data_IF_871809850442
#
_entry.id   IF_871809850442
#
_cell.length_a   1.000
_cell.length_b   1.000
_cell.length_c   1.000
_cell.angle_alpha   90.00
_cell.angle_beta   90.00
_cell.angle_gamma   90.00
#
_symmetry.space_group_name_H-M   'P 1'
#
loop_
_entity.id
_entity.type
_entity.pdbx_description
1 polymer ?
#
# COMPACT_ATOMS: atom_id res chain seq x y z
N UNK A 1 -11.51 6.31 6.39
CA UNK A 1 -10.24 5.13 5.71
C UNK A 1 -10.33 4.56 7.26
N UNK A 2 -10.42 3.32 7.21
CA UNK A 2 -9.91 2.31 8.21
C UNK A 2 -8.63 2.87 8.76
N UNK A 3 -8.44 2.45 10.30
CA UNK A 3 -7.20 3.45 10.94
C UNK A 3 -6.22 1.62 11.54
N UNK A 4 -7.42 0.80 11.26
CA UNK A 4 -6.95 -1.02 11.75
C UNK A 4 -6.51 -1.51 11.20
N UNK A 5 -5.57 -1.91 10.95
CA UNK A 5 -4.89 -3.20 9.85
C UNK A 5 -5.99 -4.42 11.25
N UNK A 6 -6.62 -5.58 10.25
CA UNK A 6 -7.20 -6.49 10.82
C UNK A 6 -6.55 -7.19 11.28
N UNK A 7 -6.37 -7.93 12.41
CA UNK A 7 -6.01 -8.14 13.01
C UNK A 7 -5.36 -9.65 13.04
N UNK A 8 -4.04 -10.26 12.63
CA UNK A 8 -3.06 -10.86 12.08
C UNK A 8 -2.98 -12.12 13.37
N UNK A 9 -3.74 -11.92 14.73
CA UNK A 9 -3.76 -12.78 15.80
C UNK A 9 -5.05 -13.55 15.47
N UNK A 10 -4.98 -14.74 15.62
CA UNK A 10 -5.92 -15.83 15.89
C UNK A 10 -7.12 -15.12 16.63
N UNK A 11 -8.14 -15.06 16.19
CA UNK A 11 -9.66 -14.08 16.74
C UNK A 11 -9.85 -15.23 17.57
N UNK A 12 -10.65 -14.55 19.26
CA UNK A 12 -11.16 -15.33 20.25
C UNK A 12 -11.94 -15.71 19.79
N UNK A 13 -12.61 -15.93 18.82
CA UNK A 13 -13.82 -16.94 18.57
C UNK A 13 -13.86 -17.35 16.97
N UNK A 14 -13.87 -18.43 16.33
CA UNK A 14 -14.05 -19.50 15.14
C UNK A 14 -14.24 -18.64 14.48
N UNK A 15 -13.92 -17.93 13.23
CA UNK A 15 -14.78 -17.26 12.22
C UNK A 15 -15.86 -17.97 11.60
N UNK A 16 -16.70 -17.01 11.17
CA UNK A 16 -18.03 -17.96 10.75
C UNK A 16 -17.97 -18.28 9.29
N UNK A 17 -18.59 -19.12 9.19
CA UNK A 17 -18.94 -19.28 6.95
C UNK A 17 -19.58 -17.84 6.44
N UNK A 18 -18.97 -17.11 5.87
CA UNK A 18 -19.78 -16.09 5.26
C UNK A 18 -21.19 -16.83 4.85
N UNK A 19 -22.27 -15.43 5.06
CA UNK A 19 -23.39 -15.58 4.44
C UNK A 19 -23.26 -14.78 2.94
N UNK A 20 -23.20 -15.66 1.94
CA UNK A 20 -22.32 -15.06 0.64
C UNK A 20 -23.94 -15.14 -0.14
N UNK A 21 -24.71 -14.13 -0.19
CA UNK A 21 -25.75 -14.22 -1.59
C UNK A 21 -25.00 -14.25 -3.10
N UNK A 22 -25.32 -14.66 -3.53
CA UNK A 22 -24.53 -15.44 -5.12
C UNK A 22 -25.28 -14.54 -6.05
N UNK A 23 -25.06 -13.92 -7.27
CA UNK A 23 -25.43 -13.21 -8.42
C UNK A 23 -26.77 -13.31 -8.69
N UNK A 24 -26.78 -14.71 -8.66
CA UNK A 24 -28.42 -15.26 -9.32
C UNK A 24 -29.17 -14.89 -7.95
N UNK A 25 -28.91 -15.07 -6.70
CA UNK A 25 -29.91 -14.55 -5.62
C UNK A 25 -29.97 -12.99 -5.21
N UNK A 26 -28.97 -12.28 -5.64
CA UNK A 26 -29.37 -10.59 -5.74
C UNK A 26 -30.18 -10.25 -7.46
N UNK A 27 -30.23 -11.09 -8.06
CA UNK A 27 -30.40 -10.67 -9.29
C UNK A 27 -30.05 -10.19 -10.27
N UNK A 28 -28.78 -10.41 -10.46
CA UNK A 28 -27.35 -9.81 -11.39
C UNK A 28 -28.02 -10.56 -12.75
N UNK A 29 -27.37 -9.07 -13.68
CA UNK A 29 -27.01 -9.94 -14.87
C UNK A 29 -26.09 -10.15 -15.42
N UNK A 30 -26.02 -10.83 -16.64
CA UNK A 30 -24.68 -12.01 -17.03
C UNK A 30 -23.77 -11.03 -16.60
N UNK A 31 -22.64 -11.80 -16.40
CA UNK A 31 -21.40 -10.95 -16.38
C UNK A 31 -20.90 -10.88 -17.54
N UNK A 32 -19.96 -9.96 -17.98
CA UNK A 32 -19.20 -9.64 -19.31
C UNK A 32 -18.23 -9.69 -18.97
N UNK A 33 -17.44 -9.27 -17.83
CA UNK A 33 -16.37 -9.32 -17.76
C UNK A 33 -15.37 -10.50 -17.58
N UNK A 34 -14.05 -10.12 -18.41
CA UNK A 34 -13.58 -11.68 -18.97
C UNK A 34 -11.92 -11.92 -18.06
N UNK A 35 -11.56 -10.90 -17.88
CA UNK A 35 -10.31 -10.76 -17.44
C UNK A 35 -9.91 -11.35 -16.03
N UNK A 36 -9.12 -12.19 -15.90
CA UNK A 36 -8.85 -13.00 -14.16
C UNK A 36 -8.05 -12.49 -13.44
N UNK A 37 -7.78 -12.47 -12.49
CA UNK A 37 -7.03 -13.05 -11.08
C UNK A 37 -5.85 -13.26 -11.40
N UNK A 38 -5.08 -12.78 -11.18
CA UNK A 38 -3.51 -13.52 -10.61
C UNK A 38 -3.13 -14.03 -9.19
N UNK A 39 -3.26 -15.60 -9.38
CA UNK A 39 -3.60 -16.52 -8.23
C UNK A 39 -2.05 -17.08 -7.70
N UNK A 40 -1.91 -17.12 -6.38
CA UNK A 40 -2.57 -16.59 -5.28
C UNK A 40 -2.75 -14.95 -5.24
N UNK A 41 -4.10 -14.80 -5.17
CA UNK A 41 -4.44 -13.40 -4.72
C UNK A 41 -3.69 -12.74 -3.24
N UNK A 42 -2.70 -11.79 -3.19
CA UNK A 42 -2.05 -11.38 -3.08
C UNK A 42 -2.53 -9.94 -2.24
N UNK A 43 -3.60 -9.50 -2.33
CA UNK A 43 -3.96 -8.52 -1.49
C UNK A 43 -5.69 -8.02 -1.33
N UNK A 44 -6.16 -7.26 -0.53
CA UNK A 44 -7.39 -7.28 -0.23
C UNK A 44 -6.92 -5.50 -0.50
N UNK A 45 -8.34 -4.98 -1.03
CA UNK A 45 -8.54 -3.28 -1.59
C UNK A 45 -9.75 -3.28 -0.94
N UNK A 46 -10.26 -2.91 0.47
CA UNK A 46 -11.47 -2.03 1.14
C UNK A 46 -11.86 -1.23 0.43
N UNK A 47 -13.27 -1.18 0.03
CA UNK A 47 -13.45 0.81 -0.35
C UNK A 47 -14.98 0.45 0.37
N UNK A 48 -15.71 1.41 0.49
CA UNK A 48 -17.23 1.95 1.07
C UNK A 48 -17.66 2.95 -0.33
N UNK A 49 -18.73 2.48 -0.11
CA UNK A 49 -19.97 3.41 -1.71
C UNK A 49 -21.15 3.96 -0.46
N UNK A 50 -20.82 5.35 -1.00
CA UNK A 50 -21.53 6.36 0.04
C UNK A 50 -23.40 5.83 -0.51
N UNK A 51 -24.27 6.64 0.40
CA UNK A 51 -25.71 5.86 -0.45
C UNK A 51 -25.93 5.00 -0.81
N UNK A 52 -25.38 3.57 -0.21
CA UNK A 52 -25.62 2.20 -0.53
C UNK A 52 -26.24 1.47 0.95
N UNK A 53 -26.61 2.24 1.93
CA UNK A 53 -26.86 1.78 3.12
C UNK A 53 -28.26 0.86 2.93
N UNK A 54 -28.53 -0.35 3.80
CA UNK A 54 -29.25 -1.02 3.53
C UNK A 54 -29.11 -1.99 4.57
N UNK A 55 -30.30 -2.62 5.65
CA UNK A 55 -30.20 -3.55 6.30
C UNK A 55 -30.91 -4.96 6.46
N UNK A 56 -31.71 -4.95 5.19
CA UNK A 56 -32.39 -5.50 4.54
C UNK A 56 -32.22 -6.68 3.32
N UNK A 57 -31.64 -7.84 2.87
CA UNK A 57 -31.21 -8.66 2.10
C UNK A 57 -32.08 -7.84 0.56
N UNK A 58 -33.30 -7.78 0.82
CA UNK A 58 -34.01 -7.46 -0.25
C UNK A 58 -33.80 -5.71 -0.65
N UNK A 59 -33.37 -5.24 -0.14
CA UNK A 59 -33.30 -3.83 -0.08
C UNK A 59 -31.27 -3.64 -0.60
N UNK A 60 -30.39 -4.34 0.38
CA UNK A 60 -29.33 -4.54 -0.51
C UNK A 60 -29.03 -4.94 -1.85
N UNK A 61 -30.11 -5.84 -2.17
CA UNK A 61 -30.41 -6.35 -3.70
C UNK A 61 -30.73 -5.00 -4.89
N UNK A 62 -31.81 -4.60 -4.15
CA UNK A 62 -32.35 -3.55 -4.75
C UNK A 62 -31.22 -2.45 -5.27
N UNK A 63 -30.24 -2.17 -3.96
CA UNK A 63 -29.42 -0.79 -4.51
C UNK A 63 -27.97 -1.79 -5.11
N UNK A 64 -27.84 -3.08 -5.18
CA UNK A 64 -27.15 -3.74 -5.62
C UNK A 64 -27.02 -3.60 -7.69
N UNK A 65 -28.74 -3.97 -7.70
CA UNK A 65 -28.84 -4.12 -9.31
C UNK A 65 -28.76 -2.48 -10.02
N UNK A 66 -29.09 -1.10 -8.67
CA UNK A 66 -29.57 0.08 -9.15
C UNK A 66 -27.70 0.37 -9.72
N UNK A 67 -26.43 -0.35 -8.59
CA UNK A 67 -25.22 -0.14 -8.76
C UNK A 67 -24.54 -0.58 -10.13
N UNK A 68 -24.51 -1.92 -10.47
CA UNK A 68 -24.20 -2.86 -11.37
C UNK A 68 -25.40 -1.53 -12.87
N UNK A 69 -26.49 -1.47 -12.83
CA UNK A 69 -27.17 -0.63 -13.99
C UNK A 69 -26.11 0.11 -14.47
N UNK A 70 -25.79 1.51 -13.36
CA UNK A 70 -25.13 2.62 -13.55
C UNK A 70 -23.71 2.27 -13.94
N UNK A 71 -22.99 1.06 -13.20
CA UNK A 71 -21.69 0.79 -13.73
C UNK A 71 -21.54 0.27 -15.22
N UNK A 72 -22.99 -0.29 -15.71
CA UNK A 72 -22.41 -0.90 -16.90
C UNK A 72 -23.03 0.15 -17.88
N UNK A 73 -24.06 1.00 -17.61
CA UNK A 73 -24.50 2.12 -18.55
C UNK A 73 -24.32 3.27 -18.82
N UNK A 74 -23.71 4.07 -17.19
CA UNK A 74 -22.99 5.76 -17.36
C UNK A 74 -21.68 4.87 -17.35
N UNK A 75 -20.87 4.23 -16.91
CA UNK A 75 -19.36 4.10 -16.53
C UNK A 75 -18.70 3.32 -17.86
N UNK A 76 -19.45 2.41 -18.41
CA UNK A 76 -19.51 1.74 -19.57
C UNK A 76 -18.61 0.33 -19.02
N UNK A 77 -18.57 -0.02 -17.88
CA UNK A 77 -18.39 -1.02 -17.49
C UNK A 77 -18.56 -2.27 -17.25
N UNK A 78 -17.64 -3.39 -17.83
CA UNK A 78 -18.46 -4.78 -18.17
C UNK A 78 -19.35 -5.28 -16.67
N UNK A 79 -19.20 -4.89 -15.50
CA UNK A 79 -19.89 -5.12 -14.55
C UNK A 79 -20.29 -4.30 -12.85
N UNK A 80 -20.25 -4.83 -12.02
CA UNK A 80 -19.84 -4.07 -10.70
C UNK A 80 -18.28 -3.77 -10.72
N UNK A 81 -17.64 -2.48 -9.67
CA UNK A 81 -16.11 -2.87 -9.74
C UNK A 81 -15.38 -3.54 -9.00
N UNK A 82 -15.79 -4.45 -7.68
CA UNK A 82 -15.31 -5.18 -7.17
C UNK A 82 -15.71 -6.29 -7.17
N UNK A 83 -15.12 -7.52 -6.46
CA UNK A 83 -15.48 -8.46 -6.34
C UNK A 83 -16.55 -8.94 -5.20
N UNK A 84 -16.41 -8.53 -4.33
CA UNK A 84 -17.65 -8.55 -3.49
C UNK A 84 -18.23 -7.04 -2.93
N UNK A 85 -19.39 -7.39 -2.51
CA UNK A 85 -19.72 -6.28 -1.54
C UNK A 85 -20.27 -6.68 -0.31
N UNK A 86 -20.39 -5.65 0.86
CA UNK A 86 -20.85 -6.41 1.90
C UNK A 86 -22.04 -4.77 2.76
N UNK A 87 -23.59 -5.67 2.91
CA UNK A 87 -24.08 -4.78 3.54
C UNK A 87 -23.92 -4.78 5.03
N UNK A 88 -24.96 -4.12 5.63
CA UNK A 88 -25.22 -3.59 7.30
C UNK A 88 -26.15 -4.86 7.36
N UNK A 89 -26.74 -5.38 6.65
CA UNK A 89 -27.43 -6.50 6.56
C UNK A 89 -26.62 -8.12 7.25
N UNK A 90 -25.17 -7.60 7.12
CA UNK A 90 -24.34 -8.91 7.63
C UNK A 90 -24.06 -10.15 6.34
N UNK A 91 -24.48 -9.57 5.29
CA UNK A 91 -24.45 -10.59 4.38
C UNK A 91 -23.22 -10.08 3.10
N UNK A 92 -22.78 -10.95 2.61
CA UNK A 92 -21.59 -10.43 1.27
C UNK A 92 -22.21 -10.63 0.14
N UNK A 93 -22.26 -10.00 -0.53
CA UNK A 93 -23.23 -10.11 -2.35
C UNK A 93 -21.92 -10.39 -2.93
N UNK A 94 -22.11 -11.03 -4.25
CA UNK A 94 -21.05 -11.83 -5.48
C UNK A 94 -21.01 -10.36 -5.59
N UNK A 95 -19.98 -10.22 -6.18
CA UNK A 95 -19.78 -8.84 -7.41
C UNK A 95 -19.57 -9.40 -8.26
N UNK A 96 -18.06 -9.59 -9.28
CA UNK A 96 -17.02 -10.19 -10.07
C UNK A 96 -16.42 -11.53 -9.77
N UNK A 97 -16.79 -11.74 -8.02
CA UNK A 97 -16.59 -13.40 -7.77
C UNK A 97 -15.04 -13.45 -7.77
N UNK A 98 -14.67 -14.75 -7.15
CA UNK A 98 -13.13 -14.84 -7.22
C UNK A 98 -12.02 -15.02 -8.40
N UNK A 99 -13.19 -15.44 -9.22
CA UNK A 99 -11.95 -15.83 -10.47
C UNK A 99 -11.52 -14.26 -11.70
N UNK A 100 -12.35 -13.11 -11.51
CA UNK A 100 -12.48 -12.13 -12.13
C UNK A 100 -12.17 -11.54 -11.70
N UNK A 101 -11.07 -10.41 -12.63
CA UNK A 101 -10.40 -9.14 -12.18
C UNK A 101 -11.71 -7.92 -11.64
N UNK A 102 -11.40 -7.06 -10.85
CA UNK A 102 -12.69 -6.19 -10.49
C UNK A 102 -11.65 -5.11 -11.45
N UNK A 103 -12.19 -3.96 -11.21
CA UNK A 103 -11.99 -2.36 -11.54
C UNK A 103 -11.77 -1.15 -10.81
N UNK A 104 -11.84 -1.69 -9.35
CA UNK A 104 -11.89 -1.12 -8.23
C UNK A 104 -10.65 -0.10 -7.87
N UNK A 105 -9.57 -0.31 -8.76
CA UNK A 105 -8.29 -0.03 -8.24
C UNK A 105 -7.28 -0.10 -9.34
N UNK A 106 -6.93 0.73 -9.93
CA UNK A 106 -5.76 1.03 -11.09
C UNK A 106 -4.56 0.75 -10.62
N UNK A 107 -3.84 -0.07 -11.09
CA UNK A 107 -2.31 -1.20 -11.10
C UNK A 107 -2.41 -2.24 -9.31
N UNK A 108 -3.65 -2.37 -9.33
CA UNK A 108 -4.06 -3.82 -8.45
C UNK A 108 -5.45 -4.65 -9.04
N UNK A 109 -6.09 -4.12 -9.94
CA UNK A 109 -7.43 -4.80 -10.78
C UNK A 109 -6.82 -6.42 -10.40
N UNK A 110 -5.78 -6.53 -11.19
CA UNK A 110 -5.73 -8.20 -10.92
C UNK A 110 -5.06 -9.01 -10.00
N UNK A 111 -4.21 -8.21 -9.15
CA UNK A 111 -3.48 -9.23 -8.01
C UNK A 111 -5.05 -9.01 -6.63
N UNK A 112 -5.70 -8.55 -6.69
CA UNK A 112 -6.24 -7.81 -5.38
C UNK A 112 -7.66 -8.32 -5.53
N UNK A 113 -8.12 -8.57 -4.28
CA UNK A 113 -9.97 -9.12 -4.46
C UNK A 113 -10.38 -7.46 -3.86
N UNK A 114 -11.42 -6.39 -4.66
CA UNK A 114 -11.92 -5.74 -4.12
C UNK A 114 -12.96 -5.87 -3.45
N UNK A 115 -13.20 -5.60 -2.04
CA UNK A 115 -14.10 -5.54 -1.17
C UNK A 115 -14.63 -4.37 -0.66
N UNK A 116 -16.36 -3.64 -1.29
CA UNK A 116 -16.54 -3.13 -0.99
C UNK A 116 -17.86 -2.55 0.18
N UNK A 117 -17.85 -1.82 0.81
CA UNK A 117 -18.84 -1.62 2.08
C UNK A 117 -19.64 -0.98 1.78
N UNK A 118 -21.14 -1.04 2.11
CA UNK A 118 -22.56 -0.31 1.72
C UNK A 118 -21.89 0.45 2.97
N UNK A 119 -22.36 1.46 2.54
CA UNK A 119 -22.14 3.33 3.49
C UNK A 119 -23.11 4.03 3.16
N UNK A 120 -23.56 4.99 4.51
CA UNK A 120 -24.52 5.99 4.44
C UNK A 120 -23.53 7.29 3.85
N UNK A 121 -22.29 7.72 4.23
CA UNK A 121 -21.39 8.69 4.02
C UNK A 121 -20.26 8.39 3.59
N UNK A 122 -19.26 9.22 2.79
CA UNK A 122 -17.82 8.96 2.10
C UNK A 122 -17.25 9.02 4.14
N UNK A 123 -16.20 8.01 4.28
CA UNK A 123 -15.73 8.02 5.04
C UNK A 123 -16.34 7.92 6.45
N UNK A 124 -17.35 7.22 6.40
CA UNK A 124 -17.69 6.84 8.11
C UNK A 124 -17.64 5.41 8.14
N UNK A 125 -17.59 5.12 9.22
CA UNK A 125 -16.98 3.51 9.90
C UNK A 125 -18.48 2.34 8.58
N UNK A 126 -18.00 1.01 8.08
CA UNK A 126 -18.97 0.45 7.94
C UNK A 126 -19.66 0.19 9.94
N UNK A 127 -20.67 -1.01 9.41
CA UNK A 127 -21.18 -1.44 11.07
C UNK A 127 -20.59 -2.13 11.64
N UNK A 128 -20.43 -2.81 12.49
CA UNK A 128 -20.06 -4.00 13.33
C UNK A 128 -20.39 -5.18 12.37
N UNK A 129 -21.89 -5.65 12.09
CA UNK A 129 -22.30 -6.63 11.51
C UNK A 129 -21.46 -6.60 10.10
N UNK A 130 -21.25 -5.37 9.19
CA UNK A 130 -20.77 -5.74 7.80
C UNK A 130 -19.22 -6.16 8.22
N UNK A 131 -18.58 -5.39 9.12
CA UNK A 131 -17.27 -5.79 9.13
C UNK A 131 -16.99 -7.36 9.96
N UNK A 132 -17.54 -7.54 10.63
CA UNK A 132 -17.87 -9.26 10.54
C UNK A 132 -17.99 -10.22 9.33
N UNK A 133 -18.82 -9.81 9.14
CA UNK A 133 -19.39 -10.70 7.53
C UNK A 133 -18.10 -10.44 6.71
N UNK A 134 -17.31 -9.12 6.60
CA UNK A 134 -15.74 -8.97 5.83
C UNK A 134 -15.18 -10.00 6.31
N UNK A 135 -14.51 -10.37 7.83
CA UNK A 135 -13.66 -11.14 8.37
C UNK A 135 -14.05 -12.23 7.93
N UNK A 136 -14.98 -12.82 7.90
CA UNK A 136 -15.64 -14.10 7.44
C UNK A 136 -15.47 -14.68 5.96
N UNK A 137 -15.62 -13.42 5.25
CA UNK A 137 -15.24 -13.75 3.74
C UNK A 137 -13.87 -13.97 3.76
N UNK A 138 -12.71 -13.18 4.81
CA UNK A 138 -11.49 -13.21 4.19
C UNK A 138 -11.20 -14.54 4.60
N UNK A 139 -11.44 -14.90 5.97
CA UNK A 139 -11.37 -16.02 6.43
C UNK A 139 -11.16 -17.53 5.63
N UNK A 140 -12.71 -17.44 4.73
CA UNK A 140 -13.13 -18.14 3.63
C UNK A 140 -12.40 -18.39 3.00
N UNK A 141 -11.76 -16.67 2.17
CA UNK A 141 -11.01 -17.09 0.99
C UNK A 141 -9.50 -17.32 1.18
N UNK A 142 -9.06 -17.16 2.16
CA UNK A 142 -7.46 -17.76 2.46
C UNK A 142 -7.70 -19.56 2.94
N UNK A 143 -9.10 -19.81 3.76
CA UNK A 143 -8.84 -21.54 3.78
C UNK A 143 -9.64 -22.08 2.48
N UNK A 144 -10.03 -21.30 1.30
CA UNK A 144 -10.21 -21.81 0.26
C UNK A 144 -9.11 -22.03 -0.65
N UNK A 145 -8.02 -20.69 -0.40
CA UNK A 145 -6.91 -20.56 -1.55
C UNK A 145 -6.99 -19.91 -2.74
N UNK A 146 -8.16 -19.12 -2.50
CA UNK A 146 -8.29 -17.77 -3.10
C UNK A 146 -8.09 -16.52 -2.41
N UNK A 147 -7.71 -15.94 -1.77
CA UNK A 147 -6.18 -15.36 -0.51
C UNK A 147 -5.47 -16.10 -0.32
N UNK A 148 -4.32 -15.14 -0.64
CA UNK A 148 -2.67 -15.57 0.46
C UNK A 148 -3.14 -15.40 2.09
N UNK A 149 -2.95 -16.92 2.82
CA UNK A 149 -2.64 -16.47 4.02
C UNK A 149 -1.95 -15.08 4.73
N UNK A 150 -0.69 -14.69 4.12
CA UNK A 150 -0.03 -13.68 4.60
C UNK A 150 -0.64 -12.44 2.77
N UNK A 151 -2.05 -12.17 2.88
CA UNK A 151 -2.27 -10.73 2.23
C UNK A 151 -1.63 -9.43 2.60
N UNK A 152 -1.86 -8.73 1.79
CA UNK A 152 -1.89 -7.25 1.89
C UNK A 152 -3.11 -6.49 1.82
N UNK A 153 -3.51 -5.37 2.83
CA UNK A 153 -4.42 -4.39 2.54
C UNK A 153 -3.67 -2.80 2.38
N UNK A 154 -3.37 -2.68 1.20
CA UNK A 154 -2.40 -1.51 0.86
C UNK A 154 -3.28 -0.48 1.42
N UNK A 155 -2.87 0.26 2.19
CA UNK A 155 -3.42 1.93 2.83
C UNK A 155 -3.08 2.76 0.84
N UNK A 156 -4.49 2.64 0.34
CA UNK A 156 -4.95 3.64 -0.54
C UNK A 156 -5.57 4.79 -0.39
N UNK A 157 -5.01 6.21 -0.38
CA UNK A 157 -5.85 6.93 -0.66
C UNK A 157 -6.76 7.10 -1.61
N UNK A 158 -8.08 7.21 -1.55
CA UNK A 158 -9.01 7.64 -2.58
C UNK A 158 -7.95 8.82 -2.98
N UNK A 159 -8.37 8.92 -4.49
CA UNK A 159 -8.01 10.24 -4.92
C UNK A 159 -9.45 11.25 -4.99
N UNK A 160 -9.70 11.62 -3.60
CA UNK A 160 -10.39 13.03 -3.71
C UNK A 160 -9.94 14.00 -4.86
N UNK A 161 -10.77 14.10 -6.07
CA UNK A 161 -9.98 15.32 -6.89
C UNK A 161 -9.91 16.50 -5.68
N UNK A 162 -8.54 16.50 -5.32
CA UNK A 162 -8.04 17.69 -4.36
C UNK A 162 -7.37 18.16 -5.28
N UNK A 163 -8.13 19.34 -6.49
CA UNK A 163 -8.04 20.56 -7.04
C UNK A 163 -6.74 21.11 -5.66
N UNK A 164 -5.84 20.72 -5.27
CA UNK A 164 -5.32 21.73 -4.31
C UNK A 164 -4.76 22.75 -4.72
N UNK A 165 -5.00 24.09 -4.50
CA UNK A 165 -4.85 24.94 -4.50
C UNK A 165 -3.37 25.24 -4.67
N UNK A 166 -2.65 25.39 -5.83
CA UNK A 166 -1.16 25.03 -5.77
C UNK A 166 -0.16 26.01 -4.68
N UNK A 167 0.11 24.99 -3.66
CA UNK A 167 1.14 25.07 -2.59
C UNK A 167 1.73 26.04 -3.13
N UNK A 168 2.59 27.24 -2.89
CA UNK A 168 3.62 28.00 -3.42
C UNK A 168 4.84 26.75 -3.37
N UNK A 169 5.17 26.92 -4.75
CA UNK A 169 6.44 25.87 -5.26
C UNK A 169 7.55 26.03 -4.26
N UNK A 170 7.61 25.05 -2.99
CA UNK A 170 8.80 24.78 -2.51
C UNK A 170 10.01 25.45 -2.98
N UNK A 171 10.47 26.31 -2.56
CA UNK A 171 11.69 26.98 -3.28
C UNK A 171 12.62 25.88 -3.16
N UNK A 172 13.22 25.80 -4.98
CA UNK A 172 14.07 24.64 -5.72
C UNK A 172 15.09 24.32 -5.06
N UNK A 173 15.00 23.67 -3.66
CA UNK A 173 16.13 22.70 -3.32
C UNK A 173 16.58 21.72 -4.79
N UNK A 174 18.18 21.71 -4.78
CA UNK A 174 18.84 20.93 -6.07
C UNK A 174 18.39 19.72 -5.78
N UNK A 175 17.99 18.89 -6.33
CA UNK A 175 18.30 17.48 -5.86
C UNK A 175 19.58 16.63 -5.07
N UNK A 176 19.59 16.23 -4.14
CA UNK A 176 20.34 15.67 -3.02
C UNK A 176 21.75 15.35 -4.22
N UNK A 177 22.81 15.40 -3.97
CA UNK A 177 23.98 14.72 -4.11
C UNK A 177 24.16 13.35 -3.77
N UNK A 178 23.79 12.73 -4.77
CA UNK A 178 23.56 10.91 -4.46
C UNK A 178 25.20 9.88 -4.46
N UNK A 179 25.04 9.47 -3.47
CA UNK A 179 26.34 8.77 -3.59
C UNK A 179 26.22 7.51 -4.83
N UNK A 180 26.69 7.69 -5.86
CA UNK A 180 25.71 6.27 -6.58
C UNK A 180 26.59 4.53 -6.17
N UNK A 181 25.89 3.93 -6.56
CA UNK A 181 26.18 2.74 -6.20
C UNK A 181 27.95 2.35 -6.64
N UNK A 182 28.18 2.96 -7.30
CA UNK A 182 29.87 2.63 -7.81
C UNK A 182 30.75 3.53 -6.47
N UNK A 183 30.53 4.65 -6.31
CA UNK A 183 31.29 5.35 -5.11
C UNK A 183 31.38 4.88 -4.02
N UNK A 184 29.98 3.98 -3.58
CA UNK A 184 30.21 3.60 -2.11
C UNK A 184 30.72 2.14 -2.34
N UNK A 185 31.17 1.16 -3.42
CA UNK A 185 31.40 0.07 -4.11
C UNK A 185 30.22 -0.85 -3.53
N UNK A 186 29.22 -0.81 -4.74
CA UNK A 186 28.36 -1.40 -4.52
C UNK A 186 28.47 -2.97 -5.42
N UNK A 187 28.32 -4.04 -5.15
CA UNK A 187 27.99 -5.57 -5.69
C UNK A 187 26.97 -5.06 -6.70
N UNK A 188 27.02 -6.25 -7.95
CA UNK A 188 25.98 -6.02 -9.03
C UNK A 188 24.73 -6.91 -8.45
N UNK A 189 24.10 -6.11 -8.94
CA UNK A 189 22.35 -6.01 -8.45
C UNK A 189 21.80 -7.03 -9.69
N UNK A 190 21.01 -8.46 -8.99
CA UNK A 190 20.07 -8.82 -9.76
C UNK A 190 18.80 -8.93 -9.75
N UNK A 191 18.08 -8.14 -9.40
CA UNK A 191 16.93 -7.66 -8.51
C UNK A 191 16.07 -7.54 -10.04
N UNK A 192 14.48 -7.47 -10.10
CA UNK A 192 14.08 -7.07 -11.25
C UNK A 192 13.63 -5.62 -11.66
N UNK A 193 13.60 -5.32 -12.82
CA UNK A 193 12.97 -3.77 -12.84
C UNK A 193 11.42 -3.44 -12.13
N UNK A 194 11.44 -2.19 -12.03
CA UNK A 194 10.11 -1.39 -10.73
C UNK A 194 9.71 -0.31 -12.16
N UNK A 195 8.20 -0.89 -12.13
CA UNK A 195 7.28 -0.08 -12.70
C UNK A 195 7.56 1.73 -12.38
N UNK A 196 7.69 2.48 -13.58
CA UNK A 196 7.69 4.02 -12.65
C UNK A 196 6.77 5.05 -13.60
N UNK A 197 6.00 5.82 -12.79
CA UNK A 197 6.65 6.41 -11.58
C UNK A 197 5.94 5.72 -10.46
N UNK A 198 6.71 5.72 -9.46
CA UNK A 198 6.23 5.34 -7.92
C UNK A 198 4.93 5.65 -7.44
N UNK A 199 4.52 4.95 -6.68
CA UNK A 199 3.12 6.09 -5.84
C UNK A 199 3.09 6.31 -4.38
N UNK A 200 4.62 5.55 -3.68
CA UNK A 200 4.40 5.40 -2.99
C UNK A 200 6.04 5.75 -1.96
N UNK A 201 5.86 6.51 -0.71
CA UNK A 201 7.16 6.36 -0.17
C UNK A 201 7.51 5.76 1.46
N UNK A 202 8.16 4.80 1.46
CA UNK A 202 7.83 4.35 2.33
C UNK A 202 9.49 4.45 3.32
N UNK A 203 9.56 4.77 4.96
CA UNK A 203 10.35 5.74 5.57
C UNK A 203 10.31 4.29 6.31
N UNK A 204 11.98 3.77 5.91
CA UNK A 204 12.77 2.90 7.19
C UNK A 204 13.52 3.41 8.13
N UNK A 205 13.93 2.61 9.10
CA UNK A 205 15.36 2.49 9.97
C UNK A 205 15.79 1.43 9.41
N UNK A 206 17.42 1.53 9.39
CA UNK A 206 18.50 0.12 9.03
C UNK A 206 18.38 -0.30 10.67
N UNK A 207 17.79 0.32 11.67
CA UNK A 207 17.49 -0.64 13.53
C UNK A 207 19.25 -0.53 13.88
N UNK A 208 20.40 -0.59 13.24
CA UNK A 208 21.50 -0.79 13.23
C UNK A 208 22.40 0.23 13.72
N UNK A 209 24.00 0.40 14.25
CA UNK A 209 24.51 1.74 13.80
C UNK A 209 24.02 2.80 12.95
N UNK A 210 24.51 3.95 13.83
CA UNK A 210 24.55 5.08 12.75
C UNK A 210 25.66 5.42 12.00
N UNK A 211 25.71 6.72 11.34
CA UNK A 211 26.81 7.12 10.87
C UNK A 211 26.99 8.37 9.99
N UNK A 212 27.96 9.23 10.99
CA UNK A 212 27.73 10.80 10.61
C UNK A 212 29.21 10.78 9.79
N UNK A 213 29.96 10.02 9.38
CA UNK A 213 31.29 10.67 8.56
C UNK A 213 31.03 9.92 7.28
N UNK A 214 31.28 10.22 5.64
CA UNK A 214 30.89 9.69 4.94
C UNK A 214 31.29 8.43 4.55
N UNK A 215 32.80 8.70 5.05
CA UNK A 215 33.64 7.04 5.01
C UNK A 215 33.22 6.24 5.50
N UNK A 216 32.36 6.51 6.83
CA UNK A 216 31.57 5.05 7.87
C UNK A 216 30.20 5.16 7.19
N UNK A 217 29.51 5.66 6.75
CA UNK A 217 28.53 5.66 5.84
C UNK A 217 28.62 4.86 4.72
N UNK A 218 29.43 4.94 4.00
CA UNK A 218 29.76 3.94 2.63
C UNK A 218 30.03 2.62 3.66
N UNK A 219 30.91 2.08 4.48
CA UNK A 219 30.83 1.35 5.31
C UNK A 219 29.68 0.64 5.74
N UNK A 220 28.78 1.05 6.01
CA UNK A 220 27.62 0.68 6.92
C UNK A 220 26.84 0.31 5.58
N UNK A 221 26.67 1.26 4.21
CA UNK A 221 25.56 0.45 3.46
C UNK A 221 26.09 -0.91 2.50
N UNK A 222 27.79 -1.01 2.81
CA UNK A 222 28.04 -2.16 2.13
C UNK A 222 27.66 -3.18 3.32
N UNK A 223 28.32 -2.77 4.54
CA UNK A 223 27.66 -4.16 5.33
C UNK A 223 26.29 -4.59 5.40
N UNK A 224 25.24 -3.46 5.18
CA UNK A 224 23.87 -3.54 4.71
C UNK A 224 24.05 -4.60 3.43
N UNK A 225 24.45 -3.98 2.30
CA UNK A 225 24.21 -4.68 1.33
C UNK A 225 24.84 -6.35 1.34
N UNK A 226 25.78 -6.70 1.93
CA UNK A 226 26.38 -7.77 2.96
C UNK A 226 25.40 -8.59 3.43
N UNK A 227 24.67 -8.11 4.44
CA UNK A 227 24.01 -8.89 4.90
C UNK A 227 22.16 -8.95 4.09
N UNK A 228 22.41 -8.21 3.46
CA UNK A 228 20.51 -8.52 2.40
C UNK A 228 20.88 -9.87 1.57
N UNK A 229 22.24 -9.57 0.62
CA UNK A 229 22.23 -10.75 -0.15
C UNK A 229 22.71 -11.96 0.19
N UNK A 230 23.89 -11.95 1.21
CA UNK A 230 24.59 -13.16 1.61
C UNK A 230 23.54 -13.47 2.98
N UNK A 231 22.98 -13.10 3.78
CA UNK A 231 22.13 -13.62 4.86
C UNK A 231 20.76 -13.73 4.51
N UNK A 232 20.15 -12.91 4.23
CA UNK A 232 18.45 -12.92 3.49
C UNK A 232 18.32 -13.01 2.28
N UNK A 233 19.41 -13.67 1.44
CA UNK A 233 19.31 -14.13 -0.08
C UNK A 233 18.73 -13.11 -0.87
N UNK A 234 18.36 -11.65 -0.50
CA UNK A 234 17.70 -10.57 -1.30
C UNK A 234 18.90 -10.62 -2.48
N UNK A 235 18.46 -10.18 -3.68
CA UNK A 235 19.31 -9.59 -4.83
C UNK A 235 19.76 -8.71 -5.18
N UNK A 236 19.96 -7.65 -4.18
CA UNK A 236 20.42 -6.41 -3.88
C UNK A 236 20.57 -5.70 -2.26
N UNK A 237 20.64 -4.96 -1.69
CA UNK A 237 20.25 -3.91 -0.65
C UNK A 237 18.84 -3.60 -1.11
N UNK A 238 18.43 -3.89 -0.18
CA UNK A 238 16.83 -4.09 0.05
C UNK A 238 15.93 -2.20 -0.29
N UNK A 239 16.71 -1.30 0.16
CA UNK A 239 16.55 -0.51 0.00
C UNK A 239 16.25 0.50 -1.26
N UNK A 240 15.71 1.17 -2.00
CA UNK A 240 15.72 2.36 -3.22
C UNK A 240 16.71 3.12 -2.64
N UNK A 241 17.10 4.20 -1.57
CA UNK A 241 17.85 4.98 -1.00
C UNK A 241 18.13 5.11 0.60
N UNK A 242 19.60 5.32 0.80
CA UNK A 242 19.77 4.86 2.19
C UNK A 242 20.14 6.49 2.27
N UNK A 243 19.92 7.00 4.20
CA UNK A 243 20.23 8.09 4.48
C UNK A 243 21.05 8.23 5.42
N UNK A 244 22.17 8.91 5.51
CA UNK A 244 23.20 8.82 6.48
C UNK A 244 23.01 10.13 7.97
N UNK A 245 23.95 10.47 8.64
CA UNK A 245 23.73 11.50 9.62
C UNK A 245 24.54 12.41 9.33
N UNK A 246 25.49 11.88 8.55
CA UNK A 246 26.74 12.99 7.33
C UNK A 246 25.89 13.74 6.12
N UNK A 247 24.51 13.66 6.21
CA UNK A 247 23.65 14.27 5.13
C UNK A 247 23.30 13.58 4.23
N UNK A 248 24.37 12.34 3.91
CA UNK A 248 24.44 12.10 2.48
C UNK A 248 23.11 10.93 2.22
N UNK A 249 22.69 11.00 0.81
CA UNK A 249 22.16 10.26 0.29
C UNK A 249 22.77 9.01 -0.36
N UNK A 250 22.42 8.07 -0.36
CA UNK A 250 23.18 6.55 -0.64
C UNK A 250 22.60 5.63 -1.52
N UNK A 251 22.72 5.85 -2.98
CA UNK A 251 22.39 5.13 -3.90
C UNK A 251 21.85 3.41 -3.36
N UNK A 252 20.55 3.04 -3.01
CA UNK A 252 20.69 1.85 -3.12
C UNK A 252 20.23 0.53 -4.29
N UNK A 253 19.25 0.63 -4.23
CA UNK A 253 18.64 -0.37 -6.19
C UNK A 253 18.78 0.74 -6.71
N UNK A 254 18.73 2.23 -6.25
CA UNK A 254 18.21 3.34 -7.18
C UNK A 254 16.47 3.33 -7.30
N UNK A 255 16.33 4.48 -8.42
CA UNK A 255 15.00 4.61 -8.77
C UNK A 255 14.37 2.86 -9.97
N UNK A 256 14.77 2.99 -10.56
CA UNK A 256 14.40 1.90 -11.38
C UNK A 256 14.13 0.33 -11.26
N UNK A 257 15.07 0.00 -10.31
CA UNK A 257 15.19 -1.40 -9.66
C UNK A 257 14.14 -1.94 -8.45
N UNK A 258 13.55 -2.62 -8.41
CA UNK A 258 12.28 -2.79 -7.70
C UNK A 258 13.30 -3.75 -6.09
N UNK A 259 13.01 -2.88 -4.88
CA UNK A 259 13.45 -3.26 -4.21
C UNK A 259 12.69 -4.34 -3.52
N UNK A 260 13.30 -4.50 -2.32
CA UNK A 260 13.09 -5.83 -1.16
C UNK A 260 13.13 -5.27 0.09
N UNK A 261 12.32 -3.86 0.36
CA UNK A 261 12.10 -3.42 1.75
C UNK A 261 10.28 -3.50 1.96
N UNK A 262 9.48 -3.54 2.00
CA UNK A 262 8.79 -4.00 2.55
C UNK A 262 7.74 -4.92 1.00
N UNK A 263 7.09 -5.54 1.97
CA UNK A 263 6.17 -6.76 1.00
C UNK A 263 5.04 -5.73 0.91
N UNK A 264 4.43 -5.95 -0.70
CA UNK A 264 3.67 -5.79 -1.01
C UNK A 264 3.50 -4.32 -1.41
N UNK A 265 5.20 -3.74 -1.38
CA UNK A 265 4.81 -2.24 -1.86
C UNK A 265 6.10 -2.07 -2.85
N UNK A 266 7.39 -3.70 -2.60
CA UNK A 266 8.28 -3.33 -3.68
C UNK A 266 8.20 -2.81 -4.90
N UNK A 267 7.58 -2.98 -5.65
CA UNK A 267 6.91 -2.87 -6.90
C UNK A 267 6.66 -1.33 -7.61
N UNK A 268 6.16 -1.03 -6.25
CA UNK A 268 5.39 0.72 -6.39
C UNK A 268 5.59 1.50 -5.56
N UNK A 269 6.28 1.62 -4.62
CA UNK A 269 7.10 2.42 -3.99
C UNK A 269 8.10 2.54 -3.57
N UNK A 270 8.97 3.94 -2.93
CA UNK A 270 10.51 3.88 -3.16
C UNK A 270 10.54 3.75 -1.72
N UNK A 271 11.55 2.72 -0.78
CA UNK A 271 11.79 2.63 0.09
C UNK A 271 13.13 3.60 0.92
N UNK A 272 12.63 4.09 1.42
CA UNK A 272 14.12 5.41 2.02
C UNK A 272 14.43 5.03 2.94
N UNK A 273 15.52 4.43 3.10
CA UNK A 273 16.31 3.72 4.59
C UNK A 273 17.24 4.47 5.89
N UNK A 274 16.91 5.83 6.86
CA UNK A 274 17.60 5.96 7.47
C UNK A 274 18.42 5.19 8.07
N UNK A 275 20.00 5.61 7.86
CA UNK A 275 21.11 4.50 8.47
C UNK A 275 21.12 4.56 10.25
N UNK A 276 20.52 3.70 10.92
CA UNK A 276 21.03 4.29 12.46
C UNK A 276 19.45 3.14 13.18
N UNK A 277 19.13 4.02 14.13
CA UNK A 277 17.60 2.94 15.47
C UNK A 277 17.49 4.11 15.67
N UNK A 278 15.95 4.65 15.28
CA UNK A 278 15.49 5.50 16.19
C UNK A 278 14.17 5.61 16.36
N UNK A 279 14.27 4.53 17.25
CA UNK A 279 12.97 4.13 18.31
C UNK A 279 13.10 5.29 19.54
N UNK A 280 14.17 6.11 19.51
CA UNK A 280 14.29 6.86 21.34
C UNK A 280 14.79 8.24 20.74
N UNK A 281 15.42 8.39 19.41
CA UNK A 281 16.37 9.28 19.69
C UNK A 281 15.82 9.70 18.09
N UNK A 282 15.97 11.04 17.84
CA UNK A 282 15.80 11.37 16.12
C UNK A 282 16.58 11.32 15.38
N UNK A 283 16.50 11.45 14.00
CA UNK A 283 17.75 11.60 12.86
C UNK A 283 18.00 12.82 13.23
N UNK A 284 19.29 13.46 12.51
CA UNK A 284 19.90 14.62 12.77
C UNK A 284 18.98 15.51 11.92
N UNK A 285 19.03 17.05 11.77
CA UNK A 285 18.43 17.66 10.65
C UNK A 285 19.37 17.61 9.29
N UNK A 286 20.06 17.38 9.34
CA UNK A 286 20.96 16.98 7.78
C UNK A 286 20.42 15.82 7.25
N UNK A 287 20.37 14.28 7.76
CA UNK A 287 19.37 13.35 7.22
C UNK A 287 17.92 13.56 7.07
N UNK A 288 17.69 14.93 7.71
CA UNK A 288 16.10 14.59 7.28
C UNK A 288 15.85 15.00 6.46
N UNK A 289 16.50 16.67 6.08
CA UNK A 289 16.77 17.37 4.89
C UNK A 289 17.07 16.76 3.42
N UNK A 290 17.98 15.98 4.09
CA UNK A 290 18.63 15.02 2.61
C UNK A 290 17.43 14.01 2.09
N UNK A 291 16.82 13.20 2.74
CA UNK A 291 15.43 12.65 2.48
C UNK A 291 14.30 13.24 2.22
N UNK A 292 13.91 14.40 2.66
CA UNK A 292 13.01 15.63 1.77
C UNK A 292 13.23 16.28 0.47
N UNK A 293 14.58 16.10 0.34
CA UNK A 293 15.16 16.73 -1.28
C UNK A 293 15.39 15.42 -2.11
N UNK A 294 15.63 14.73 -1.84
CA UNK A 294 15.13 13.17 -2.14
C UNK A 294 14.18 12.96 -2.64
N UNK A 295 13.07 12.77 -2.00
CA UNK A 295 11.67 12.75 -2.60
C UNK A 295 11.40 13.79 -3.50
N UNK A 296 11.55 15.19 -2.63
CA UNK A 296 11.08 16.44 -4.41
C UNK A 296 11.99 16.23 -5.01
N UNK A 297 13.32 15.99 -5.59
CA UNK A 297 13.90 15.44 -6.68
C UNK A 297 13.31 14.41 -7.20
N UNK A 298 12.84 13.11 -6.77
CA UNK A 298 11.81 12.25 -7.14
C UNK A 298 11.07 12.43 -8.24
N UNK A 299 10.05 13.07 -7.43
CA UNK A 299 9.13 14.12 -8.31
C UNK A 299 9.53 14.74 -9.55
N UNK A 300 10.31 15.74 -9.34
CA UNK A 300 10.63 17.05 -9.99
C UNK A 300 11.07 15.47 -11.83
N UNK A 301 11.69 14.53 -11.21
CA UNK A 301 12.29 13.71 -11.86
C UNK A 301 11.12 12.64 -13.00
N UNK A 302 9.74 12.67 -12.33
CA UNK A 302 8.81 12.02 -13.17
C UNK A 302 9.43 10.36 -12.27
N UNK A 303 10.06 10.12 -11.53
CA UNK A 303 10.50 8.75 -10.65
C UNK A 303 9.28 8.88 -9.23
N UNK A 304 8.56 9.88 -8.95
CA UNK A 304 7.72 9.78 -7.97
C UNK A 304 6.05 10.57 -8.64
N UNK A 305 5.08 9.91 -8.13
CA UNK A 305 3.79 11.01 -9.11
C UNK A 305 3.49 12.36 -7.90
N UNK A 306 3.31 13.00 -8.40
CA UNK A 306 3.14 14.45 -7.41
C UNK A 306 2.27 14.23 -6.17
N UNK A 307 1.10 13.39 -6.04
CA UNK A 307 0.29 12.98 -5.43
C UNK A 307 0.99 11.88 -4.49
N UNK A 308 2.02 11.42 -4.53
CA UNK A 308 2.52 10.26 -3.76
C UNK A 308 1.57 10.43 -2.42
N UNK A 309 1.73 9.07 -1.85
CA UNK A 309 1.60 8.81 -0.54
C UNK A 309 2.97 8.58 0.18
N UNK A 310 3.01 8.85 1.54
CA UNK A 310 4.11 8.73 2.61
C UNK A 310 3.61 8.01 3.93
N UNK A 311 4.48 7.20 3.78
CA UNK A 311 3.78 5.98 4.97
C UNK A 311 5.95 5.88 5.48
N UNK A 312 5.05 5.42 6.91
CA UNK A 312 6.27 4.69 8.06
C UNK A 312 5.91 3.35 7.93
N UNK A 313 7.49 2.68 7.78
CA UNK A 313 6.91 1.36 7.67
C UNK A 313 6.03 0.27 8.31
N UNK A 314 6.20 1.07 9.62
CA UNK A 314 5.40 0.38 10.47
C UNK A 314 3.67 0.54 9.91
N UNK A 315 3.38 1.90 9.50
CA UNK A 315 2.08 1.80 8.73
C UNK A 315 1.43 0.61 7.91
N UNK A 316 2.38 -0.32 7.28
CA UNK A 316 2.15 -1.17 6.24
C UNK A 316 2.58 -2.51 6.41
N UNK A 317 3.33 -2.62 7.79
CA UNK A 317 3.97 -3.78 8.28
C UNK A 317 3.54 -3.61 9.43
N UNK A 318 3.78 -4.84 10.38
CA UNK A 318 3.51 -5.23 11.50
C UNK A 318 5.23 -4.94 12.48
N UNK A 319 6.17 -3.98 12.01
CA UNK A 319 7.01 -3.77 12.60
C UNK A 319 7.27 -2.35 13.48
N UNK A 320 8.13 -2.42 14.57
CA UNK A 320 8.42 -0.95 14.81
C UNK A 320 9.35 0.10 14.01
N UNK A 321 10.10 -0.21 12.99
CA UNK A 321 10.62 0.57 11.75
C UNK A 321 9.23 2.04 11.63
N UNK A 322 9.81 3.04 11.10
CA UNK A 322 11.19 3.25 11.21
C UNK A 322 11.81 3.90 12.44
N UNK A 323 11.12 3.48 13.71
CA UNK A 323 11.48 3.76 14.95
C UNK A 323 10.38 5.07 15.63
N UNK A 324 9.90 5.16 16.84
CA UNK A 324 8.66 5.85 16.93
C UNK A 324 9.38 7.59 16.99
N UNK A 325 10.71 7.96 17.22
CA UNK A 325 11.07 9.12 17.09
C UNK A 325 11.09 10.07 15.64
N UNK A 326 11.84 9.02 15.02
CA UNK A 326 11.48 9.00 13.42
C UNK A 326 9.89 9.50 12.88
N UNK A 327 9.40 8.31 13.45
CA UNK A 327 7.70 8.63 12.91
C UNK A 327 6.97 9.37 13.39
N UNK A 328 7.54 9.73 14.19
CA UNK A 328 6.94 11.24 14.90
C UNK A 328 6.93 12.67 14.40
N UNK A 329 8.40 12.54 13.88
CA UNK A 329 8.71 13.61 12.91
C UNK A 329 8.07 13.67 11.35
N UNK A 330 8.05 12.27 10.72
CA UNK A 330 7.51 12.23 9.50
C UNK A 330 5.93 12.43 9.40
N UNK A 331 5.16 12.24 10.55
CA UNK A 331 3.89 12.41 10.07
C UNK A 331 3.19 13.65 10.00
N UNK A 332 4.50 14.96 9.95
CA UNK A 332 4.17 16.47 9.83
C UNK A 332 4.94 16.87 8.59
N UNK A 333 5.44 15.58 7.61
CA UNK A 333 5.97 15.59 6.14
C UNK A 333 4.34 15.76 5.25
N UNK A 334 4.91 16.43 4.09
CA UNK A 334 3.49 16.75 3.26
C UNK A 334 3.78 15.16 2.66
N UNK A 335 2.34 14.96 2.43
CA UNK A 335 1.97 13.47 1.72
C UNK A 335 2.20 12.61 2.66
N UNK A 336 2.20 12.73 4.23
CA UNK A 336 1.79 11.80 5.43
C UNK A 336 0.63 11.32 5.17
N UNK A 337 0.12 10.32 5.32
CA UNK A 337 -1.07 9.10 4.98
C UNK A 337 -1.69 9.83 6.22
N UNK A 338 -3.28 10.25 6.09
CA UNK A 338 -3.78 10.91 6.95
C UNK A 338 -4.72 10.02 7.61
#
# INVERSE_FOLDING_TARGET
LFTTPWPTSPLPFPPGVPTIVSRKEWGARSLTCRAQLTRPVAYVITDQIAGMECEEQNACSQKLRGLQSRSVYTKGWCDVAYNFLVGNDGRVYEGVGWTIQGMHTQGYNNVSLGLAFFGNNLGSSPSPTALSAAEDLIFYAIKKGHLSPRYIQPLLLKAESCLVPHQPLMPRKACPNIITRSAWGARQTHCPTMGLPAKYVVIIHTAGATCNVSMDCRIRVRDIQSYHMDTQNFCDIGYHFLVGQDGGVYEGVGWHTQGSHTYGYNDIGLGIAFIGNFVEKPPNAAALEAAQNLIHCSVVKGHLVPNYLLVGHSDVTDILSPGRALYNIIKTWPHFRQ
#
